data_IF_892868175838
#
_entry.id   IF_892868175838
#
_cell.length_a   1.000
_cell.length_b   1.000
_cell.length_c   1.000
_cell.angle_alpha   90.00
_cell.angle_beta   90.00
_cell.angle_gamma   90.00
#
_symmetry.space_group_name_H-M   'P 1'
#
loop_
_entity.id
_entity.type
_entity.pdbx_description
1 polymer ?
#
# COMPACT_ATOMS: atom_id res chain seq x y z
N UNK A 1 -1.65 3.85 -13.50
CA UNK A 1 -0.75 4.54 -13.23
C UNK A 1 0.27 3.62 -12.39
N UNK A 2 1.34 3.39 -12.10
CA UNK A 2 2.05 2.61 -11.66
C UNK A 2 3.67 3.63 -10.57
N UNK A 3 3.61 3.02 -9.59
CA UNK A 3 4.59 4.16 -8.39
C UNK A 3 5.50 2.99 -7.87
N UNK A 4 7.01 3.18 -7.80
CA UNK A 4 8.08 2.15 -7.21
C UNK A 4 8.92 2.80 -6.65
N UNK A 5 8.91 2.35 -5.30
CA UNK A 5 9.60 3.07 -4.51
C UNK A 5 11.04 2.02 -4.67
N UNK A 6 12.37 2.76 -4.80
CA UNK A 6 13.63 1.94 -4.52
C UNK A 6 14.81 3.09 -4.00
N UNK A 7 15.51 1.85 -3.55
CA UNK A 7 16.77 2.43 -2.20
C UNK A 7 17.30 1.57 -1.08
N UNK A 8 18.57 1.70 -0.43
CA UNK A 8 18.80 0.76 -0.06
C UNK A 8 17.75 0.82 2.05
N UNK A 9 18.71 -0.19 2.30
CA UNK A 9 18.19 0.00 3.71
C UNK A 9 18.49 1.00 4.72
N UNK A 10 17.20 1.65 5.11
CA UNK A 10 17.64 3.00 6.09
C UNK A 10 17.11 4.29 5.01
N UNK A 11 16.90 4.22 3.88
CA UNK A 11 16.68 5.02 2.71
C UNK A 11 15.38 5.72 3.12
N UNK A 12 14.71 5.32 4.44
CA UNK A 12 13.03 5.94 4.25
C UNK A 12 12.21 5.41 3.49
N UNK A 13 12.68 4.34 2.41
CA UNK A 13 11.25 3.93 1.69
C UNK A 13 9.40 3.59 2.13
N UNK A 14 9.79 2.76 3.57
CA UNK A 14 8.59 3.05 3.84
C UNK A 14 7.90 4.42 4.43
N UNK A 15 8.96 5.31 5.09
CA UNK A 15 8.20 6.35 5.18
C UNK A 15 7.43 6.74 4.30
N UNK A 16 8.03 7.06 3.05
CA UNK A 16 7.66 7.88 1.50
C UNK A 16 6.18 6.52 1.10
N UNK A 17 6.21 5.49 1.32
CA UNK A 17 5.06 4.62 1.15
C UNK A 17 3.42 4.67 2.06
N UNK A 18 4.38 4.63 3.22
CA UNK A 18 2.95 4.55 4.08
C UNK A 18 2.98 6.08 5.01
N UNK A 19 4.17 6.10 5.71
CA UNK A 19 4.46 7.67 6.37
C UNK A 19 4.58 6.70 7.52
N UNK A 20 3.70 7.32 8.69
CA UNK A 20 3.45 7.09 10.09
C UNK A 20 1.61 7.42 10.03
N UNK A 21 1.24 6.19 11.08
CA UNK A 21 -0.06 6.15 10.80
C UNK A 21 -0.69 7.89 11.93
N UNK A 22 0.04 7.81 12.91
CA UNK A 22 -0.09 9.39 13.55
C UNK A 22 1.76 10.24 13.95
N UNK A 23 1.10 11.35 14.03
CA UNK A 23 0.04 12.44 13.61
C UNK A 23 -0.07 12.27 12.12
N UNK A 24 -2.02 12.50 11.75
CA UNK A 24 -1.84 12.03 10.21
C UNK A 24 -1.01 13.22 9.10
N UNK A 25 -0.88 14.43 9.88
CA UNK A 25 0.21 15.12 8.87
C UNK A 25 1.53 13.82 8.43
N UNK A 26 1.65 13.15 9.16
CA UNK A 26 3.07 12.12 8.72
C UNK A 26 2.40 11.14 7.82
N UNK A 27 1.11 10.57 7.72
CA UNK A 27 0.37 9.84 6.21
C UNK A 27 1.77 10.01 5.34
N UNK A 28 1.43 9.20 4.16
CA UNK A 28 2.39 9.11 2.85
C UNK A 28 1.26 8.61 2.03
N UNK A 29 2.29 8.26 0.89
CA UNK A 29 1.65 8.03 -0.71
C UNK A 29 0.35 7.13 -0.10
N UNK A 30 0.26 5.97 -0.39
CA UNK A 30 -0.25 5.00 0.16
C UNK A 30 -1.78 5.16 0.35
N UNK A 31 -1.61 5.73 2.14
CA UNK A 31 -2.75 6.17 2.61
C UNK A 31 -3.57 7.78 1.98
N UNK A 32 -2.89 8.35 2.07
CA UNK A 32 -3.51 9.78 1.25
C UNK A 32 -4.02 8.99 -0.14
N UNK A 33 -3.39 8.20 -1.22
CA UNK A 33 -3.92 7.96 -2.36
C UNK A 33 -5.12 7.40 -2.15
N UNK A 34 -5.23 6.43 -0.89
CA UNK A 34 -6.77 5.58 -0.89
C UNK A 34 -8.00 6.84 0.31
N UNK A 35 -7.44 7.61 0.80
CA UNK A 35 -7.99 8.76 1.25
C UNK A 35 -9.00 9.73 0.05
N UNK A 36 -8.15 10.07 -0.85
CA UNK A 36 -8.78 11.26 -2.09
C UNK A 36 -9.05 10.21 -2.77
N UNK A 37 -9.47 8.40 -3.22
CA UNK A 37 -9.94 7.91 -3.56
C UNK A 37 -11.54 7.68 -2.74
N UNK A 38 -11.86 7.57 -1.90
CA UNK A 38 -12.85 7.69 -0.75
C UNK A 38 -13.56 8.73 -0.80
N UNK A 39 -12.55 10.04 -0.95
CA UNK A 39 -12.97 11.25 -0.58
C UNK A 39 -14.24 11.70 -2.09
N UNK A 40 -13.19 10.97 -3.57
CA UNK A 40 -13.67 11.83 -4.47
C UNK A 40 -15.70 11.20 -4.94
N UNK A 41 -16.11 10.79 -3.89
CA UNK A 41 -17.45 10.42 -4.15
C UNK A 41 -18.09 9.98 -5.28
N UNK A 42 -17.55 9.38 -6.44
CA UNK A 42 -17.31 8.58 -7.55
C UNK A 42 -17.75 6.70 -7.54
N UNK A 43 -17.32 7.05 -6.70
CA UNK A 43 -17.23 5.09 -6.63
C UNK A 43 -18.75 4.89 -5.75
N UNK A 44 -19.49 4.49 -6.81
CA UNK A 44 -20.65 3.94 -6.78
C UNK A 44 -20.85 2.44 -6.80
N UNK A 45 -19.10 1.93 -7.05
CA UNK A 45 -18.51 0.66 -7.68
C UNK A 45 -17.83 0.13 -6.60
N UNK A 46 -18.05 -1.36 -5.85
CA UNK A 46 -17.02 -1.87 -4.91
C UNK A 46 -15.93 -1.66 -5.81
N UNK A 47 -14.93 -1.55 -4.91
CA UNK A 47 -13.41 -1.06 -5.09
C UNK A 47 -12.64 -2.73 -4.62
N UNK A 48 -11.71 -3.49 -5.38
CA UNK A 48 -11.11 -3.73 -5.20
C UNK A 48 -9.72 -3.85 -5.04
N UNK A 49 -9.33 -4.16 -3.46
CA UNK A 49 -7.81 -3.95 -3.13
C UNK A 49 -7.15 -5.45 -3.47
N UNK A 50 -5.90 -5.52 -3.58
CA UNK A 50 -5.05 -6.74 -3.19
C UNK A 50 -3.52 -6.30 -3.12
N UNK A 51 -3.20 -6.91 -2.51
CA UNK A 51 -1.92 -6.98 -1.42
C UNK A 51 -1.23 -8.35 -1.51
N UNK A 52 -0.07 -7.78 -2.30
CA UNK A 52 1.01 -9.41 -3.16
C UNK A 52 2.41 -8.95 -2.21
N UNK A 53 3.25 -9.94 -1.94
CA UNK A 53 4.63 -9.91 -1.48
C UNK A 53 5.11 -11.11 -2.95
N UNK A 54 6.21 -10.61 -3.19
CA UNK A 54 7.39 -11.42 -3.66
C UNK A 54 8.71 -11.68 -3.02
N UNK A 55 9.11 -12.88 -2.39
CA UNK A 55 10.02 -13.15 -1.82
C UNK A 55 10.55 -14.21 -2.40
N UNK A 56 11.28 -14.69 -2.36
CA UNK A 56 12.21 -15.36 -3.06
C UNK A 56 11.52 -16.17 -4.12
N UNK A 57 11.29 -15.27 -5.20
CA UNK A 57 10.72 -16.01 -6.72
C UNK A 57 9.02 -16.46 -6.16
N UNK A 58 8.52 -16.50 -4.93
CA UNK A 58 7.10 -17.16 -4.57
C UNK A 58 6.12 -15.17 -4.58
N UNK A 59 5.53 -15.67 -4.92
CA UNK A 59 3.90 -15.06 -4.34
C UNK A 59 3.15 -15.36 -3.53
N UNK A 60 3.09 -14.20 -2.50
CA UNK A 60 1.93 -14.33 -1.15
C UNK A 60 1.41 -13.12 -1.14
N UNK A 61 -0.27 -13.57 -0.82
CA UNK A 61 -1.28 -12.96 -0.81
C UNK A 61 -0.97 -12.37 0.69
N UNK A 62 -0.77 -11.39 1.11
CA UNK A 62 -0.78 -10.85 2.33
C UNK A 62 -2.28 -10.48 2.63
N UNK A 63 -3.18 -10.11 2.04
CA UNK A 63 -4.85 -10.52 2.29
C UNK A 63 -5.38 -11.50 2.87
N UNK A 64 -4.83 -13.05 2.56
CA UNK A 64 -4.97 -14.29 2.96
C UNK A 64 -4.15 -15.15 3.50
N UNK A 65 -3.44 -14.80 4.71
CA UNK A 65 -2.07 -15.49 5.17
C UNK A 65 -2.03 -16.81 5.43
N UNK A 66 -2.91 -17.43 4.86
CA UNK A 66 -3.20 -19.08 5.50
C UNK A 66 -3.45 -19.86 4.29
N UNK A 67 -3.43 -19.87 2.58
CA UNK A 67 -3.40 -20.68 1.73
C UNK A 67 -2.04 -20.59 1.28
N UNK A 68 -0.93 -21.56 2.19
CA UNK A 68 -0.33 -22.64 1.83
C UNK A 68 -1.12 -23.67 0.53
N UNK A 69 -0.64 -23.51 -0.10
CA UNK A 69 -1.02 -24.40 -1.29
C UNK A 69 0.52 -25.52 -1.16
#
# INVERSE_FOLDING_TARGET
>A
VRVFTYGQVGSDKTFTMMGKPEPPDHKDLIPRTVEMMFESKQILESQKCVMLEIYNETIQDLLKPSQTL
#
